data_IF_272489829142
#
_entry.id   IF_272489829142
#
_cell.length_a   1.000
_cell.length_b   1.000
_cell.length_c   1.000
_cell.angle_alpha   90.00
_cell.angle_beta   90.00
_cell.angle_gamma   90.00
#
_symmetry.space_group_name_H-M   'P 1'
#
loop_
_entity.id
_entity.type
_entity.pdbx_description
1 polymer ?
#
# COMPACT_ATOMS: atom_id res chain seq x y z
N UNK A 1 -7.54 -13.66 -2.40
CA UNK A 1 -6.92 -12.75 -1.77
C UNK A 1 -6.24 -13.39 -0.71
N UNK A 2 -6.58 -14.82 -0.32
CA UNK A 2 -5.78 -14.90 1.17
C UNK A 2 -4.40 -14.90 1.08
N UNK A 3 -3.98 -15.40 -0.19
CA UNK A 3 -2.16 -15.55 -0.37
C UNK A 3 -1.70 -14.43 -0.09
N UNK A 4 -2.24 -13.40 -1.47
CA UNK A 4 -1.28 -12.47 -1.40
C UNK A 4 -1.53 -11.49 -0.30
N UNK A 5 -2.33 -11.13 0.34
CA UNK A 5 -2.71 -10.56 1.61
C UNK A 5 -1.31 -11.27 3.08
N UNK A 6 -1.14 -12.96 3.38
CA UNK A 6 -0.42 -13.30 4.10
C UNK A 6 1.08 -12.79 3.52
N UNK A 7 0.97 -13.03 2.05
CA UNK A 7 2.71 -12.64 1.73
C UNK A 7 3.11 -11.39 2.17
N UNK A 8 2.16 -10.18 1.91
CA UNK A 8 2.43 -8.84 2.16
C UNK A 8 2.15 -8.67 3.44
N UNK A 9 2.04 -9.26 4.19
CA UNK A 9 2.28 -9.34 6.05
C UNK A 9 3.80 -10.11 6.33
N UNK A 10 4.38 -11.23 5.53
CA UNK A 10 5.30 -11.75 5.71
C UNK A 10 6.98 -10.74 5.80
N UNK A 11 7.64 -11.52 7.31
CA UNK A 11 8.78 -11.13 7.31
C UNK A 11 10.18 -11.06 6.59
N UNK A 12 9.52 -12.19 5.41
CA UNK A 12 10.92 -12.24 4.66
C UNK A 12 10.71 -11.20 3.06
N UNK A 13 11.62 -10.68 2.68
CA UNK A 13 11.68 -9.44 1.71
C UNK A 13 10.95 -10.10 0.55
N UNK A 14 11.22 -10.89 0.53
CA UNK A 14 10.44 -12.12 -1.12
C UNK A 14 9.70 -12.32 -0.93
N UNK A 15 8.46 -12.65 0.21
CA UNK A 15 7.39 -13.08 0.19
C UNK A 15 6.39 -12.11 -0.10
N UNK A 16 7.23 -10.60 0.35
CA UNK A 16 6.18 -9.03 0.14
C UNK A 16 6.16 -8.94 -1.60
N UNK A 17 7.73 -8.90 -1.83
CA UNK A 17 7.55 -8.79 -3.36
C UNK A 17 6.45 -9.41 -4.09
N UNK A 18 6.48 -11.03 -3.72
CA UNK A 18 6.01 -12.07 -4.25
C UNK A 18 4.27 -11.63 -4.27
N UNK A 19 4.18 -11.05 -3.24
CA UNK A 19 2.36 -10.46 -2.54
C UNK A 19 2.19 -9.60 -3.45
N UNK A 20 3.20 -8.69 -3.56
CA UNK A 20 2.78 -7.30 -4.65
C UNK A 20 2.54 -7.55 -5.45
N UNK A 21 3.43 -8.73 -6.84
CA UNK A 21 3.03 -9.00 -7.83
C UNK A 21 1.92 -9.76 -7.98
N UNK A 22 1.19 -10.45 -7.11
CA UNK A 22 -0.20 -11.15 -7.32
C UNK A 22 -0.76 -10.04 -7.05
N UNK A 23 -0.74 -9.07 -6.34
CA UNK A 23 -1.60 -7.82 -6.12
C UNK A 23 -2.06 -7.22 -7.20
N UNK A 24 -1.01 -7.00 -8.05
CA UNK A 24 -0.96 -5.63 -8.63
C UNK A 24 -1.53 -7.01 -10.65
N UNK A 25 -1.39 -7.92 -10.45
CA UNK A 25 -1.82 -8.75 -11.36
C UNK A 25 -3.39 -8.63 -10.93
N UNK A 26 -4.03 -8.83 -10.09
CA UNK A 26 -5.38 -9.03 -9.46
C UNK A 26 -6.00 -7.57 -9.87
N UNK A 27 -5.22 -6.39 -9.45
CA UNK A 27 -6.15 -4.97 -9.52
C UNK A 27 -6.27 -5.03 -11.57
N UNK A 28 -5.84 -5.43 -12.30
CA UNK A 28 -5.90 -5.43 -13.56
C UNK A 28 -7.21 -6.10 -14.34
N UNK A 29 -7.69 -7.18 -13.65
CA UNK A 29 -8.78 -7.98 -13.85
C UNK A 29 -10.38 -7.35 -12.58
N UNK A 30 -10.31 -6.70 -12.14
CA UNK A 30 -11.38 -5.88 -11.31
C UNK A 30 -12.61 -4.88 -11.91
N UNK A 31 -13.60 -4.91 -12.42
CA UNK A 31 -14.31 -4.19 -12.62
C UNK A 31 -15.47 -3.47 -11.45
N UNK A 32 -15.65 -3.99 -10.29
CA UNK A 32 -16.14 -3.94 -9.09
C UNK A 32 -15.23 -2.65 -8.28
N UNK A 33 -15.87 -0.99 -8.48
CA UNK A 33 -15.22 -0.68 -7.05
C UNK A 33 -14.62 -1.33 -5.69
N UNK A 34 -15.77 -1.45 -4.98
CA UNK A 34 -15.46 -2.35 -3.85
C UNK A 34 -14.40 -3.26 -3.60
N UNK A 35 -14.25 -4.12 -4.76
CA UNK A 35 -13.08 -4.70 -4.76
C UNK A 35 -12.03 -3.99 -4.94
N UNK A 36 -11.94 -3.16 -6.30
CA UNK A 36 -11.12 -2.52 -6.75
C UNK A 36 -10.39 -1.97 -5.13
N UNK A 37 -10.96 -0.68 -4.57
CA UNK A 37 -10.44 -0.38 -2.97
C UNK A 37 -9.77 -1.11 -2.22
N UNK A 38 -10.41 -2.33 -2.23
CA UNK A 38 -9.66 -3.86 -1.49
C UNK A 38 -8.26 -3.80 -1.80
N UNK A 39 -8.04 -3.96 -2.66
CA UNK A 39 -7.08 -4.67 -3.44
C UNK A 39 -6.06 -3.20 -3.42
N UNK A 40 -6.56 -2.09 -3.91
CA UNK A 40 -5.73 -0.64 -3.63
C UNK A 40 -5.03 -0.92 -2.36
N UNK A 41 -5.78 -0.87 -1.12
CA UNK A 41 -5.48 -0.70 0.21
C UNK A 41 -4.72 -1.67 0.14
N UNK A 42 -4.53 -2.90 -0.32
CA UNK A 42 -3.68 -4.11 0.45
C UNK A 42 -2.22 -3.72 -0.62
N UNK A 43 -2.80 -3.21 -1.68
CA UNK A 43 -1.28 -3.04 -2.75
C UNK A 43 -0.20 -2.00 -1.89
N UNK A 44 -0.83 -1.23 -1.14
CA UNK A 44 -0.25 0.06 -0.72
C UNK A 44 0.41 -0.66 0.63
N UNK A 45 -0.25 -1.42 0.61
CA UNK A 45 0.36 -2.10 2.04
C UNK A 45 1.56 -2.55 1.91
N UNK A 46 1.50 -3.29 1.00
CA UNK A 46 2.56 -4.08 0.33
C UNK A 46 3.84 -3.36 0.04
N UNK A 47 3.38 -2.21 -0.79
CA UNK A 47 4.70 -1.28 -1.22
C UNK A 47 4.58 -0.48 -0.10
N UNK A 48 4.63 0.06 1.19
CA UNK A 48 4.83 0.60 2.58
C UNK A 48 5.89 -0.28 3.26
N UNK A 49 5.38 -1.94 2.95
CA UNK A 49 6.60 -2.68 3.52
C UNK A 49 8.13 -3.02 3.21
N UNK A 50 7.73 -2.75 1.75
CA UNK A 50 9.10 -3.28 0.70
C UNK A 50 9.60 -1.50 0.85
N UNK A 51 9.20 -0.35 1.58
CA UNK A 51 10.11 0.83 1.51
C UNK A 51 9.31 1.54 0.51
N UNK A 52 8.84 1.11 -0.17
CA UNK A 52 8.43 2.16 -1.28
C UNK A 52 7.32 2.82 -0.69
N UNK A 53 7.48 4.05 -0.19
CA UNK A 53 6.48 5.13 0.71
C UNK A 53 5.56 5.74 -0.48
N UNK A 54 6.24 6.28 -1.45
CA UNK A 54 5.88 6.96 -2.63
C UNK A 54 4.36 6.42 -3.15
N UNK A 55 5.39 5.31 -3.85
CA UNK A 55 4.17 3.93 -4.59
C UNK A 55 3.38 3.85 -3.60
N UNK A 56 3.18 3.99 -1.90
CA UNK A 56 2.58 3.69 -1.34
C UNK A 56 1.46 4.55 -0.74
N UNK A 57 1.75 5.24 -0.61
CA UNK A 57 0.75 6.67 -0.87
C UNK A 57 0.28 6.79 -2.29
N UNK A 58 0.52 6.95 -3.35
CA UNK A 58 -0.36 7.24 -4.65
C UNK A 58 -1.49 5.91 -4.26
N UNK A 59 -1.42 4.73 -4.23
CA UNK A 59 -2.65 3.73 -3.88
C UNK A 59 -3.27 3.96 -2.89
N UNK A 60 -2.66 4.32 -1.80
CA UNK A 60 -3.46 5.15 -0.42
C UNK A 60 -4.21 5.91 -1.26
N UNK A 61 -3.74 7.07 -1.90
CA UNK A 61 -4.90 8.26 -2.61
C UNK A 61 -5.96 7.53 -3.88
N UNK A 62 -5.58 6.34 -4.32
CA UNK A 62 -6.60 6.58 -5.74
C UNK A 62 -7.39 5.08 -5.21
N UNK A 63 -7.23 4.47 -3.37
CA UNK A 63 -8.15 4.07 -2.78
C UNK A 63 -9.43 4.81 -2.16
N UNK A 64 -8.56 6.17 -1.42
CA UNK A 64 -9.70 6.97 -1.36
C UNK A 64 -10.28 8.12 -2.10
N UNK A 65 -10.53 8.20 -3.55
CA UNK A 65 -10.95 8.54 -4.59
C UNK A 65 -12.56 7.40 -4.25
N UNK A 66 -12.29 6.44 -4.73
CA UNK A 66 -13.15 5.48 -4.45
C UNK A 66 -13.87 5.21 -3.09
N UNK A 67 -13.39 5.38 -2.14
CA UNK A 67 -13.99 5.35 -0.60
C UNK A 67 -13.28 6.77 0.46
N UNK A 68 -13.38 7.44 0.25
CA UNK A 68 -13.24 8.81 0.99
C UNK A 68 -13.48 8.80 2.71
N UNK A 69 -14.11 8.41 3.12
CA UNK A 69 -14.94 8.00 4.53
C UNK A 69 -13.99 6.69 5.03
N UNK A 70 -13.15 6.18 3.92
CA UNK A 70 -12.21 5.15 4.75
C UNK A 70 -11.48 5.37 5.87
N UNK A 71 -11.31 5.36 7.44
CA UNK A 71 -11.11 5.71 8.37
C UNK A 71 -9.67 4.89 8.31
N UNK A 72 -9.74 3.65 8.00
CA UNK A 72 -8.32 2.80 8.04
C UNK A 72 -7.35 3.55 7.20
N UNK A 73 -7.88 3.57 5.91
CA UNK A 73 -6.76 4.23 4.96
C UNK A 73 -6.35 5.76 5.24
N UNK A 74 -7.10 6.17 5.49
CA UNK A 74 -6.94 7.81 6.05
C UNK A 74 -5.44 7.62 7.18
N UNK A 75 -5.98 6.54 8.20
CA UNK A 75 -5.11 6.56 9.50
C UNK A 75 -3.90 5.84 8.55
N UNK A 76 -3.72 5.05 7.73
CA UNK A 76 -2.43 4.27 6.78
C UNK A 76 -1.94 6.05 6.15
N UNK A 77 -2.46 6.37 5.43
CA UNK A 77 -2.13 7.43 4.69
C UNK A 77 -1.32 8.78 5.20
N UNK A 78 -1.73 8.67 6.51
CA UNK A 78 -0.84 9.60 7.79
C UNK A 78 0.49 9.13 8.37
N UNK A 79 0.43 8.15 8.53
CA UNK A 79 1.56 6.54 8.72
C UNK A 79 2.73 6.86 7.66
N UNK A 80 1.82 6.59 6.21
CA UNK A 80 2.97 7.06 5.09
C UNK A 80 3.35 8.49 5.29
N UNK A 81 2.96 9.33 5.54
CA UNK A 81 3.16 10.60 5.49
C UNK A 81 4.85 11.28 6.49
N UNK A 82 3.81 10.34 7.12
CA UNK A 82 5.14 10.55 8.25
C UNK A 82 6.35 9.87 8.44
N UNK A 83 6.07 8.64 7.88
CA UNK A 83 7.83 8.32 7.17
C UNK A 83 8.78 8.74 6.05
N UNK A 84 7.44 9.08 5.29
CA UNK A 84 8.29 9.93 4.50
C UNK A 84 8.69 11.19 4.64
N UNK A 85 8.19 11.80 5.59
CA UNK A 85 8.24 13.63 6.04
C UNK A 85 10.24 13.11 7.08
N UNK A 86 9.88 11.63 7.96
CA UNK A 86 11.01 11.71 8.90
C UNK A 86 12.32 11.24 7.92
N UNK A 87 11.96 10.95 6.95
CA UNK A 87 13.39 9.61 5.88
C UNK A 87 14.02 11.31 4.99
N UNK A 88 12.90 12.22 4.86
CA UNK A 88 13.52 13.38 3.95
C UNK A 88 14.23 14.35 5.44
N UNK A 89 14.49 14.35 6.89
CA UNK A 89 14.88 15.06 7.45
C UNK A 89 15.76 14.04 8.15
N UNK A 90 16.18 13.03 8.21
CA UNK A 90 17.59 11.86 8.11
C UNK A 90 18.37 12.52 7.76
N UNK A 91 18.21 12.77 5.34
CA UNK A 91 18.61 12.63 4.57
C UNK A 91 19.60 14.07 4.67
N UNK A 92 18.66 15.15 5.34
CA UNK A 92 18.96 16.50 5.54
C UNK A 92 20.05 16.85 6.39
N UNK A 93 20.32 16.10 6.81
CA UNK A 93 21.31 15.93 8.11
C UNK A 93 22.90 15.56 7.93
N UNK A 94 23.34 15.64 6.90
CA UNK A 94 24.64 15.25 6.34
C UNK A 94 25.21 16.28 4.73
#
# INVERSE_FOLDING_TARGET
MRLSWSLVHSKRPEDVQRGIAMLEASVSGSSNPLQMREKLYLLSVGYYRSGDYSRSRQLVDSCLEIAPDWRQALAFKKTIEDKITKGVKSDSLF
#
